data_IF_075227903357
#
_entry.id   IF_075227903357
#
_cell.length_a   1.000
_cell.length_b   1.000
_cell.length_c   1.000
_cell.angle_alpha   90.00
_cell.angle_beta   90.00
_cell.angle_gamma   90.00
#
_symmetry.space_group_name_H-M   'P 1'
#
loop_
_entity.id
_entity.type
_entity.pdbx_description
1 polymer ?
#
# COMPACT_ATOMS: atom_id res chain seq x y z
N UNK A 1 18.05 -5.99 52.48
CA UNK A 1 17.20 -5.14 51.34
C UNK A 1 17.77 -5.90 50.13
N UNK A 2 17.18 -6.30 49.55
CA UNK A 2 17.41 -6.93 47.78
C UNK A 2 16.17 -6.52 47.35
N UNK A 3 16.58 -5.54 46.36
CA UNK A 3 16.16 -5.36 44.82
C UNK A 3 16.52 -6.28 43.69
N UNK A 4 14.65 -7.12 43.36
CA UNK A 4 14.59 -8.08 42.31
C UNK A 4 15.07 -6.73 41.09
N UNK A 5 15.86 -7.28 39.81
CA UNK A 5 15.79 -6.38 38.66
C UNK A 5 14.24 -6.86 38.14
N UNK A 6 13.70 -6.04 37.27
CA UNK A 6 12.44 -5.96 36.45
C UNK A 6 13.00 -6.80 35.06
N UNK A 7 12.33 -8.12 34.63
CA UNK A 7 13.10 -8.24 33.01
C UNK A 7 12.43 -7.48 32.07
N UNK A 8 13.46 -6.92 31.30
CA UNK A 8 12.56 -6.51 30.12
C UNK A 8 12.49 -7.53 28.98
N UNK A 9 11.01 -7.26 28.30
CA UNK A 9 10.82 -7.82 27.66
C UNK A 9 12.08 -8.39 26.32
N UNK A 10 12.33 -9.63 25.70
CA UNK A 10 13.49 -10.14 24.58
C UNK A 10 11.91 -9.79 23.07
N UNK A 11 12.80 -9.08 22.48
CA UNK A 11 12.19 -8.91 21.34
C UNK A 11 11.65 -10.12 20.10
N UNK A 12 11.94 -11.52 21.27
CA UNK A 12 11.54 -12.51 20.67
C UNK A 12 9.54 -12.65 20.59
N UNK A 13 9.13 -11.88 21.72
CA UNK A 13 7.72 -12.08 22.44
C UNK A 13 6.67 -10.81 21.51
N UNK A 14 7.44 -10.02 20.84
CA UNK A 14 7.09 -9.23 19.79
C UNK A 14 6.35 -10.13 18.44
N UNK A 15 7.57 -10.79 18.27
CA UNK A 15 7.38 -11.58 16.54
C UNK A 15 6.47 -12.34 16.55
N UNK A 16 5.98 -13.00 17.78
CA UNK A 16 4.86 -14.22 18.22
C UNK A 16 3.47 -13.35 18.36
N UNK A 17 3.82 -11.65 18.97
CA UNK A 17 2.30 -11.24 18.69
C UNK A 17 1.85 -10.73 17.49
N UNK A 18 3.07 -10.54 16.82
CA UNK A 18 2.84 -10.09 15.11
C UNK A 18 2.05 -11.76 14.02
N UNK A 19 2.74 -12.39 14.52
CA UNK A 19 2.40 -13.77 14.25
C UNK A 19 0.70 -14.18 14.39
N UNK A 20 0.11 -13.63 15.85
CA UNK A 20 -1.42 -13.67 16.47
C UNK A 20 -2.01 -12.88 15.72
N UNK A 21 -1.64 -11.92 14.73
CA UNK A 21 -2.57 -10.85 13.94
C UNK A 21 -3.66 -11.26 12.94
N UNK A 22 -4.23 -12.75 13.20
CA UNK A 22 -4.83 -13.83 12.07
C UNK A 22 -5.53 -14.71 12.67
N UNK A 23 -6.92 -14.42 13.42
CA UNK A 23 -7.92 -15.47 14.37
C UNK A 23 -8.07 -16.32 12.86
N UNK A 24 -7.89 -17.62 12.63
CA UNK A 24 -8.37 -18.73 11.79
C UNK A 24 -9.67 -18.22 11.33
N UNK A 25 -10.74 -17.82 11.91
CA UNK A 25 -12.02 -17.68 12.11
C UNK A 25 -12.40 -16.04 12.11
N UNK A 26 -11.45 -15.65 11.46
CA UNK A 26 -11.77 -13.74 10.38
C UNK A 26 -12.42 -13.95 10.03
N UNK A 27 -13.77 -13.70 10.24
CA UNK A 27 -15.58 -13.62 9.47
C UNK A 27 -15.71 -12.48 9.04
N UNK A 28 -14.22 -11.09 9.15
CA UNK A 28 -14.55 -9.98 8.61
C UNK A 28 -15.04 -9.39 7.35
N UNK A 29 -16.27 -9.16 6.79
CA UNK A 29 -16.27 -9.25 5.20
C UNK A 29 -15.53 -7.52 5.06
N UNK A 30 -14.70 -7.85 4.55
CA UNK A 30 -13.75 -7.36 3.57
C UNK A 30 -14.44 -6.50 2.65
N UNK A 31 -15.68 -5.87 3.11
CA UNK A 31 -16.80 -5.30 2.28
C UNK A 31 -15.95 -4.69 0.73
N UNK A 32 -16.62 -5.03 -0.45
CA UNK A 32 -15.46 -4.75 -1.49
C UNK A 32 -16.26 -3.39 -1.83
N UNK A 33 -15.74 -2.08 -2.22
CA UNK A 33 -16.19 -1.00 -2.25
C UNK A 33 -17.21 -1.64 -3.56
N UNK A 34 -18.47 -0.57 -3.46
CA UNK A 34 -19.74 -0.90 -4.52
C UNK A 34 -18.80 -1.16 -5.61
N UNK A 35 -19.48 -2.20 -6.34
CA UNK A 35 -19.12 -2.82 -8.01
C UNK A 35 -19.77 -1.81 -8.79
N UNK A 36 -18.95 -0.48 -9.14
CA UNK A 36 -19.43 0.60 -10.29
C UNK A 36 -19.63 -0.94 -11.27
N UNK A 37 -21.15 -0.59 -12.01
CA UNK A 37 -21.82 -1.54 -13.04
C UNK A 37 -20.16 -1.06 -14.13
N UNK A 38 -19.12 -1.98 -14.16
CA UNK A 38 -18.51 -1.98 -15.33
C UNK A 38 -19.55 -1.62 -16.56
N UNK A 39 -18.94 -0.80 -17.46
CA UNK A 39 -19.70 -0.36 -18.54
C UNK A 39 -19.45 -1.82 -19.92
N UNK A 40 -20.50 -2.54 -20.42
CA UNK A 40 -21.17 -3.16 -21.08
C UNK A 40 -19.79 -3.77 -21.88
N UNK A 41 -19.61 -4.89 -22.12
CA UNK A 41 -18.52 -5.90 -22.15
C UNK A 41 -18.10 -5.51 -24.10
N UNK A 42 -19.05 -5.25 -24.84
CA UNK A 42 -19.18 -4.79 -25.97
C UNK A 42 -18.30 -3.46 -26.26
N UNK A 43 -18.81 -2.54 -25.16
CA UNK A 43 -18.05 -1.03 -25.14
C UNK A 43 -16.59 -0.51 -24.65
N UNK A 44 -16.07 -1.43 -23.85
CA UNK A 44 -15.08 -2.02 -23.51
C UNK A 44 -14.29 -2.54 -24.58
N UNK A 45 -14.62 -3.30 -25.25
CA UNK A 45 -14.41 -4.11 -26.29
C UNK A 45 -13.75 -3.23 -27.71
N UNK A 46 -14.69 -2.26 -28.01
CA UNK A 46 -14.77 -0.85 -28.52
C UNK A 46 -13.52 -0.08 -28.34
N UNK A 47 -13.45 0.32 -27.09
CA UNK A 47 -12.70 1.03 -26.95
C UNK A 47 -11.47 0.80 -26.36
N UNK A 48 -10.95 -0.50 -26.19
CA UNK A 48 -9.47 -1.53 -26.60
C UNK A 48 -9.36 -1.46 -27.80
N UNK A 49 -9.85 -1.33 -28.91
CA UNK A 49 -9.73 -1.52 -30.41
C UNK A 49 -9.18 -0.26 -30.59
N UNK A 50 -8.97 0.86 -30.02
CA UNK A 50 -8.19 2.29 -30.12
C UNK A 50 -6.99 1.83 -30.03
N UNK A 51 -6.02 2.23 -30.32
CA UNK A 51 -4.57 2.71 -30.73
C UNK A 51 -4.32 3.26 -28.98
N UNK A 52 -5.31 4.36 -28.65
CA UNK A 52 -4.87 5.09 -27.76
C UNK A 52 -5.84 4.66 -26.27
N UNK A 53 -5.97 3.35 -26.10
CA UNK A 53 -6.59 2.59 -25.16
C UNK A 53 -5.67 1.53 -24.77
N UNK A 54 -4.79 0.98 -25.83
CA UNK A 54 -3.54 0.44 -25.68
C UNK A 54 -2.78 0.90 -25.02
N UNK A 55 -2.17 1.98 -25.70
CA UNK A 55 -1.31 3.51 -25.14
C UNK A 55 -1.48 3.42 -23.56
N UNK A 56 -2.40 3.72 -23.45
CA UNK A 56 -2.32 4.17 -22.24
C UNK A 56 -2.99 3.33 -21.24
N UNK A 57 -3.15 1.59 -21.54
CA UNK A 57 -3.06 0.79 -20.90
C UNK A 57 -1.72 0.37 -20.14
N UNK A 58 -0.53 0.24 -21.14
CA UNK A 58 0.67 0.22 -21.01
C UNK A 58 1.45 1.50 -20.17
N UNK A 59 1.33 2.05 -20.18
CA UNK A 59 1.79 3.14 -19.66
C UNK A 59 0.92 3.46 -18.49
N UNK A 60 -0.32 3.35 -17.83
CA UNK A 60 -1.53 2.62 -16.65
C UNK A 60 -0.10 1.55 -16.04
N UNK A 61 0.07 0.79 -16.60
CA UNK A 61 0.52 -0.58 -16.05
C UNK A 61 1.93 -0.10 -15.21
N UNK A 62 2.68 0.47 -15.73
CA UNK A 62 3.81 1.26 -15.13
C UNK A 62 3.48 1.76 -14.16
N UNK A 63 2.10 2.67 -13.99
CA UNK A 63 2.29 3.50 -12.76
C UNK A 63 1.95 2.61 -11.64
N UNK A 64 1.08 1.77 -12.10
CA UNK A 64 0.12 1.06 -10.86
C UNK A 64 1.53 0.24 -10.39
N UNK A 65 2.62 -0.76 -11.35
CA UNK A 65 3.42 -1.50 -10.58
C UNK A 65 4.49 -0.84 -10.04
N UNK A 66 5.06 0.77 -10.11
CA UNK A 66 5.24 1.80 -9.29
C UNK A 66 4.33 2.09 -7.99
N UNK A 67 3.22 2.12 -8.25
CA UNK A 67 2.17 2.56 -6.74
C UNK A 67 2.40 1.21 -6.00
N UNK A 68 2.41 0.00 -6.76
CA UNK A 68 2.51 -1.37 -5.92
C UNK A 68 3.75 -1.43 -4.98
N UNK A 69 4.54 -1.12 -5.64
CA UNK A 69 6.46 -0.81 -5.27
C UNK A 69 6.13 0.34 -3.91
N UNK A 70 5.66 1.26 -4.38
CA UNK A 70 5.42 1.97 -3.46
C UNK A 70 4.87 2.04 -1.79
N UNK A 71 3.61 1.51 -2.07
CA UNK A 71 3.03 1.23 -1.14
C UNK A 71 3.60 0.01 0.13
N UNK A 72 4.12 -1.11 -0.65
CA UNK A 72 5.41 -1.81 -0.08
C UNK A 72 6.06 -1.41 0.54
N UNK A 73 6.73 -0.27 0.16
CA UNK A 73 8.17 0.36 0.96
C UNK A 73 7.81 1.08 2.11
N UNK A 74 6.41 1.31 2.00
CA UNK A 74 5.69 2.37 3.06
C UNK A 74 5.50 1.30 4.13
N UNK A 75 4.78 0.63 3.94
CA UNK A 75 4.75 -0.91 4.76
C UNK A 75 5.74 -0.90 5.29
N UNK A 76 6.85 -1.30 4.75
CA UNK A 76 8.05 -1.57 5.28
C UNK A 76 8.90 -0.56 6.38
N UNK A 77 8.44 0.28 5.66
CA UNK A 77 8.90 1.70 6.71
C UNK A 77 8.01 1.99 7.72
N UNK A 78 7.09 1.65 7.66
CA UNK A 78 6.08 1.62 8.91
C UNK A 78 6.92 1.07 10.20
N UNK A 79 6.68 -0.29 10.08
CA UNK A 79 7.21 -1.38 10.48
C UNK A 79 8.48 -1.09 11.45
N UNK A 80 10.03 -0.45 10.16
CA UNK A 80 11.04 -0.09 10.30
C UNK A 80 11.06 1.23 11.91
N UNK A 81 9.99 1.56 11.49
CA UNK A 81 9.71 3.06 12.08
C UNK A 81 9.68 2.69 13.95
N UNK A 82 8.48 1.49 13.63
CA UNK A 82 7.65 1.29 15.37
C UNK A 82 9.36 0.32 15.53
N UNK A 83 9.95 -0.70 15.17
CA UNK A 83 10.54 -1.48 15.57
C UNK A 83 12.15 -1.08 16.26
N UNK A 84 12.23 -0.05 15.31
CA UNK A 84 13.78 0.93 15.93
C UNK A 84 13.20 2.11 16.70
N UNK A 85 12.31 2.16 16.90
CA UNK A 85 12.07 3.46 17.65
C UNK A 85 12.76 4.72 17.64
N UNK A 86 13.34 5.00 16.17
CA UNK A 86 14.21 6.21 16.08
C UNK A 86 13.40 7.92 16.34
N UNK A 87 13.92 8.59 16.80
CA UNK A 87 13.05 9.49 16.94
C UNK A 87 12.92 10.51 15.38
N UNK A 88 14.01 10.79 14.58
CA UNK A 88 13.97 11.08 13.56
C UNK A 88 13.83 10.28 12.01
N UNK A 89 12.94 10.12 11.34
CA UNK A 89 12.81 9.18 10.04
C UNK A 89 13.09 10.02 8.70
N UNK A 90 12.89 11.39 8.87
CA UNK A 90 12.55 12.52 8.06
C UNK A 90 14.19 12.28 7.39
N UNK A 91 14.87 11.91 7.95
CA UNK A 91 16.68 11.79 7.40
C UNK A 91 16.74 10.97 6.76
N UNK A 92 15.88 9.40 6.87
CA UNK A 92 16.30 8.81 6.27
C UNK A 92 16.32 8.81 4.63
N UNK A 93 17.28 7.92 4.19
CA UNK A 93 17.24 8.26 2.64
C UNK A 93 16.73 7.30 2.00
N UNK A 94 15.79 5.94 2.81
CA UNK A 94 14.77 5.71 1.94
C UNK A 94 13.27 6.30 2.08
N UNK A 95 13.34 6.99 3.22
CA UNK A 95 11.71 8.66 3.00
C UNK A 95 12.16 8.83 2.01
N UNK A 96 13.44 9.82 1.50
CA UNK A 96 13.77 10.71 0.47
C UNK A 96 13.54 9.63 -0.74
N UNK A 97 13.53 9.03 -1.04
CA UNK A 97 13.74 7.74 -1.96
C UNK A 97 12.03 7.39 -2.16
N UNK A 98 11.63 7.70 -1.12
CA UNK A 98 10.06 7.21 -1.16
C UNK A 98 9.42 8.95 -1.83
N UNK A 99 9.84 9.66 -1.36
CA UNK A 99 9.36 10.83 -1.97
C UNK A 99 9.64 11.34 -3.01
N UNK A 100 10.52 10.96 -3.87
CA UNK A 100 11.83 11.34 -4.78
C UNK A 100 9.97 10.19 -6.40
N UNK A 101 10.15 8.78 -5.58
CA UNK A 101 9.41 8.18 -6.27
C UNK A 101 8.00 8.50 -6.08
N UNK A 102 7.06 8.89 -4.95
CA UNK A 102 5.95 9.28 -5.25
C UNK A 102 5.50 10.52 -5.99
N UNK A 103 6.79 11.56 -6.30
CA UNK A 103 7.14 13.16 -6.81
C UNK A 103 6.58 12.60 -8.69
N UNK A 104 7.71 11.24 -8.83
CA UNK A 104 7.35 10.82 -10.06
C UNK A 104 6.28 10.11 -10.88
N UNK A 105 5.78 9.31 -9.77
CA UNK A 105 4.62 8.88 -9.93
C UNK A 105 3.37 9.49 -10.32
N UNK A 106 3.54 10.16 -9.66
CA UNK A 106 2.38 11.80 -9.80
C UNK A 106 2.45 12.43 -10.67
N UNK A 107 3.73 13.07 -11.37
CA UNK A 107 3.93 13.32 -12.44
C UNK A 107 3.44 12.51 -13.83
N UNK A 108 3.72 10.86 -13.71
CA UNK A 108 3.50 10.33 -14.89
C UNK A 108 1.74 9.99 -14.68
N UNK A 109 1.41 9.72 -13.79
CA UNK A 109 0.02 9.67 -13.73
C UNK A 109 -0.64 11.07 -14.32
N UNK A 110 -0.32 12.49 -14.21
CA UNK A 110 -0.92 13.58 -14.93
C UNK A 110 -0.66 13.62 -16.01
N UNK A 111 0.23 12.75 -16.76
CA UNK A 111 0.68 12.61 -18.08
C UNK A 111 -0.17 11.67 -18.98
N UNK A 112 -0.95 11.01 -18.24
CA UNK A 112 -1.79 9.34 -18.70
C UNK A 112 -3.03 10.48 -19.49
N UNK A 113 -2.86 10.28 -21.01
CA UNK A 113 -3.88 10.78 -21.64
C UNK A 113 -5.13 9.39 -21.53
N UNK A 114 -5.92 9.74 -20.29
CA UNK A 114 -7.07 8.79 -20.39
C UNK A 114 -8.13 8.88 -21.12
N UNK A 115 -8.36 8.09 -22.08
CA UNK A 115 -9.57 7.74 -23.14
C UNK A 115 -10.89 8.13 -22.29
N UNK A 116 -12.00 8.61 -22.76
CA UNK A 116 -13.07 9.36 -21.79
C UNK A 116 -13.63 7.59 -21.02
N UNK A 117 -13.78 6.88 -21.55
CA UNK A 117 -14.28 5.31 -20.31
C UNK A 117 -13.36 5.25 -19.33
N UNK A 118 -11.43 5.33 -19.55
CA UNK A 118 -10.78 5.34 -18.73
C UNK A 118 -10.56 6.05 -17.82
N UNK A 119 -10.95 7.43 -17.80
CA UNK A 119 -11.11 8.36 -16.87
C UNK A 119 -11.29 7.80 -15.61
N UNK A 120 -11.85 7.07 -14.81
CA UNK A 120 -12.34 6.93 -13.54
C UNK A 120 -11.17 5.72 -13.32
N UNK A 121 -10.37 4.80 -14.43
CA UNK A 121 -9.04 4.14 -13.89
C UNK A 121 -8.07 4.99 -13.33
N UNK A 122 -8.02 5.87 -14.38
CA UNK A 122 -6.93 7.29 -14.22
C UNK A 122 -7.42 7.79 -12.46
N UNK A 123 -8.43 8.09 -12.02
CA UNK A 123 -8.64 8.68 -10.99
C UNK A 123 -8.76 8.45 -9.72
N UNK A 124 -8.35 6.98 -9.64
CA UNK A 124 -8.20 5.51 -8.99
C UNK A 124 -7.07 5.30 -8.88
N UNK A 125 -5.93 5.16 -9.74
CA UNK A 125 -4.25 5.48 -9.26
C UNK A 125 -4.33 6.41 -8.97
N UNK A 126 -4.94 8.09 -9.59
CA UNK A 126 -5.15 9.16 -8.32
C UNK A 126 -4.91 9.54 -6.99
N UNK A 127 -5.93 8.66 -6.98
CA UNK A 127 -6.41 8.48 -5.42
C UNK A 127 -5.18 7.59 -4.60
N UNK A 128 -4.72 6.57 -5.30
CA UNK A 128 -3.51 5.48 -4.78
C UNK A 128 -2.52 6.70 -3.96
N UNK A 129 -1.84 7.35 -5.37
CA UNK A 129 -0.74 7.99 -5.08
C UNK A 129 -1.09 8.95 -4.01
N UNK A 130 -2.36 9.53 -4.02
CA UNK A 130 -2.84 10.94 -2.89
C UNK A 130 -2.72 10.06 -1.59
N UNK A 131 -2.98 8.66 -1.20
CA UNK A 131 -3.29 7.88 -0.22
C UNK A 131 -1.48 7.87 -0.20
N UNK A 132 -0.65 7.32 -0.68
CA UNK A 132 0.89 7.06 -1.05
C UNK A 132 1.39 8.27 -0.24
N UNK A 133 0.96 9.64 -0.78
CA UNK A 133 1.34 10.99 0.10
C UNK A 133 1.02 10.87 1.46
N UNK A 134 -0.18 10.73 1.51
CA UNK A 134 -0.56 11.41 3.02
C UNK A 134 -0.02 10.44 4.18
N UNK A 135 0.40 8.90 3.81
CA UNK A 135 1.27 7.70 4.46
C UNK A 135 2.64 8.40 4.44
N UNK A 136 3.06 9.04 3.33
CA UNK A 136 5.01 9.89 4.15
C UNK A 136 4.94 10.97 4.66
N UNK A 137 3.65 11.90 4.19
CA UNK A 137 3.51 12.67 5.49
C UNK A 137 3.56 12.99 6.89
N UNK A 138 2.38 11.60 6.59
CA UNK A 138 2.15 10.88 8.74
C UNK A 138 3.39 10.38 9.04
N UNK A 139 4.12 9.64 7.91
CA UNK A 139 5.27 8.62 8.87
C UNK A 139 6.31 9.82 9.24
N UNK A 140 6.44 11.08 8.41
CA UNK A 140 7.50 12.34 8.44
C UNK A 140 7.06 13.08 9.78
N UNK A 141 5.78 12.93 9.97
CA UNK A 141 5.24 13.42 11.10
C UNK A 141 5.34 12.56 12.52
N UNK A 142 5.37 11.18 12.62
CA UNK A 142 4.89 10.72 13.49
C UNK A 142 6.66 10.16 14.34
N UNK A 143 6.40 10.44 15.66
CA UNK A 143 7.38 10.23 16.27
C UNK A 143 7.08 9.21 17.81
N UNK A 144 7.50 8.05 17.94
CA UNK A 144 7.62 6.92 18.89
C UNK A 144 7.13 7.40 20.03
N UNK A 145 7.81 8.60 20.89
CA UNK A 145 7.77 8.91 21.73
C UNK A 145 6.45 10.37 22.31
N UNK A 146 5.85 10.57 21.09
CA UNK A 146 4.82 11.44 21.48
C UNK A 146 3.24 10.76 21.54
N UNK A 147 2.51 11.03 22.66
CA UNK A 147 1.38 11.11 23.15
C UNK A 147 0.16 10.66 21.94
N UNK A 148 -0.10 9.51 22.14
CA UNK A 148 -0.68 9.23 21.49
C UNK A 148 -0.30 8.36 19.81
N UNK A 149 1.18 8.37 19.93
CA UNK A 149 1.93 7.63 19.24
C UNK A 149 1.50 5.91 18.64
N UNK A 150 1.07 5.36 19.30
CA UNK A 150 0.12 4.00 19.10
C UNK A 150 -1.21 4.24 17.90
N UNK A 151 -2.02 4.95 18.59
CA UNK A 151 -3.34 5.26 17.69
C UNK A 151 -2.67 6.57 16.62
N UNK A 152 -1.94 7.14 16.27
CA UNK A 152 -1.29 7.44 15.02
C UNK A 152 -0.65 6.24 13.83
N UNK A 153 0.15 5.51 14.95
CA UNK A 153 0.39 4.43 13.85
C UNK A 153 -0.59 3.42 13.56
N UNK A 154 -1.78 2.85 14.46
CA UNK A 154 -2.59 2.62 13.86
C UNK A 154 -3.68 2.67 12.51
N UNK A 155 -3.32 4.38 12.92
CA UNK A 155 -4.24 5.32 11.56
C UNK A 155 -3.65 5.42 10.36
N UNK A 156 -2.26 5.27 10.27
CA UNK A 156 -1.11 4.88 9.21
C UNK A 156 -1.09 3.56 8.28
N UNK A 157 -1.01 2.53 9.64
CA UNK A 157 -1.52 1.40 9.04
C UNK A 157 -2.46 1.02 8.62
N UNK A 158 -3.93 2.05 8.83
CA UNK A 158 -5.29 1.70 8.31
C UNK A 158 -5.33 2.50 6.94
N UNK A 159 -4.31 3.73 6.63
CA UNK A 159 -4.00 3.77 5.58
C UNK A 159 -3.59 3.33 4.17
N UNK A 160 -2.53 2.59 4.79
CA UNK A 160 -1.62 1.51 4.10
C UNK A 160 -2.78 0.60 3.14
N UNK A 161 -3.92 -0.16 4.30
CA UNK A 161 -4.37 -0.71 3.95
C UNK A 161 -5.59 -0.27 3.12
N UNK A 162 -5.94 0.95 3.12
CA UNK A 162 -6.80 1.43 2.40
C UNK A 162 -5.86 1.91 1.16
N UNK A 163 -5.02 2.30 0.73
CA UNK A 163 -4.03 2.56 -0.61
C UNK A 163 -4.10 1.40 -1.17
N UNK A 164 -4.10 -0.09 -0.68
CA UNK A 164 -3.66 -1.56 -0.82
C UNK A 164 -5.37 -1.77 -1.75
N UNK A 165 -6.54 -1.42 -0.83
CA UNK A 165 -7.72 -1.68 -1.30
C UNK A 165 -7.70 -0.81 -2.93
N UNK A 166 -7.40 0.22 -2.63
CA UNK A 166 -7.78 1.07 -3.53
C UNK A 166 -7.18 0.61 -5.03
N UNK A 167 -6.25 0.49 -4.96
CA UNK A 167 -5.08 -0.01 -5.96
C UNK A 167 -5.50 -1.52 -6.74
N UNK A 168 -5.70 -2.27 -5.52
CA UNK A 168 -5.97 -3.23 -6.15
C UNK A 168 -7.70 -3.35 -6.88
N UNK A 169 -8.79 -2.45 -6.67
CA UNK A 169 -9.71 -2.08 -7.75
C UNK A 169 -9.34 -1.35 -8.81
N UNK A 170 -7.80 -0.92 -9.53
CA UNK A 170 -6.65 -1.30 -10.43
C UNK A 170 -6.48 -2.16 -10.87
N UNK A 171 -6.64 -3.12 -10.50
CA UNK A 171 -5.92 -4.59 -11.10
C UNK A 171 -7.00 -4.49 -11.97
N UNK A 172 -7.19 -5.05 -13.04
CA UNK A 172 -7.79 -5.31 -14.22
C UNK A 172 -6.95 -6.51 -14.92
N UNK A 173 -7.85 -7.73 -15.23
CA UNK A 173 -6.89 -9.02 -15.30
C UNK A 173 -6.66 -9.01 -16.98
N UNK A 174 -7.72 -8.34 -17.91
CA UNK A 174 -7.59 -8.03 -19.33
C UNK A 174 -6.45 -7.48 -19.34
N UNK A 175 -5.79 -6.33 -18.81
CA UNK A 175 -4.56 -5.28 -19.03
C UNK A 175 -3.52 -5.80 -18.35
N UNK A 176 -3.36 -7.63 -18.02
CA UNK A 176 -1.79 -7.75 -16.94
C UNK A 176 -2.23 -7.39 -15.87
N UNK A 177 -3.15 -6.83 -15.34
CA UNK A 177 -3.48 -5.73 -14.11
C UNK A 177 -3.08 -6.97 -12.61
N UNK A 178 -2.52 -7.47 -11.92
CA UNK A 178 -2.65 -8.47 -11.65
C UNK A 178 -1.91 -8.33 -10.11
N UNK A 179 -2.76 -7.96 -9.00
CA UNK A 179 -2.07 -8.11 -7.48
C UNK A 179 -1.51 -9.42 -7.12
N UNK A 180 -0.21 -9.82 -6.61
CA UNK A 180 -0.07 -10.94 -6.26
C UNK A 180 -0.75 -10.94 -4.82
N UNK A 181 -1.39 -11.79 -4.50
CA UNK A 181 -2.20 -12.14 -3.35
C UNK A 181 -1.16 -12.98 -2.32
N UNK A 182 -0.25 -12.52 -1.41
CA UNK A 182 0.70 -12.65 -0.79
C UNK A 182 -0.20 -13.44 0.66
N UNK A 183 -1.28 -14.04 0.12
CA UNK A 183 -1.63 -14.27 1.47
C UNK A 183 -1.29 -15.98 1.71
N UNK A 184 -0.40 -16.53 0.79
CA UNK A 184 -0.16 -17.92 0.22
C UNK A 184 1.62 -17.62 0.53
N UNK A 185 2.23 -16.57 0.19
CA UNK A 185 3.35 -16.16 0.14
C UNK A 185 4.89 -16.55 0.96
N UNK A 186 4.59 -16.97 2.60
CA UNK A 186 5.15 -16.96 3.48
C UNK A 186 5.27 -18.28 4.10
N UNK A 187 5.82 -19.66 2.97
CA UNK A 187 5.97 -20.68 2.80
C UNK A 187 7.44 -21.25 3.37
N UNK A 188 8.04 -20.69 4.17
CA UNK A 188 9.73 -20.72 4.49
C UNK A 188 9.71 -22.12 5.90
N UNK A 189 8.80 -22.90 5.64
CA UNK A 189 8.64 -24.16 6.28
C UNK A 189 9.16 -25.43 5.72
N UNK A 190 11.00 -25.41 5.28
CA UNK A 190 11.37 -26.21 4.80
C UNK A 190 12.54 -26.22 5.77
N UNK A 191 12.42 -26.98 6.81
CA UNK A 191 13.49 -27.67 7.60
C UNK A 191 13.08 -28.81 8.43
N UNK A 192 12.56 -29.73 7.95
CA UNK A 192 13.37 -31.00 9.01
C UNK A 192 13.52 -31.98 7.87
#
# INVERSE_FOLDING_TARGET
MSGHPIPRPQGAALFERLAVLHRPDCTAPMQPPPTEILPDEGEIARALASDAAGRYGVAARAVFNDLRRLVGQLAGLLILARLTSRPDHAGLPEVKACREREAEIAAQIAALAAPGPLAPHRDRLSASAGLCRAILDGLVAWRADAPGADATFDALNAQIRRAYAVLETCAETRAGLQMIDFSHACCACGGH
#
